data_IF_731775116412
#
_entry.id   IF_731775116412
#
_cell.length_a   1.000
_cell.length_b   1.000
_cell.length_c   1.000
_cell.angle_alpha   90.00
_cell.angle_beta   90.00
_cell.angle_gamma   90.00
#
_symmetry.space_group_name_H-M   'P 1'
#
loop_
_entity.id
_entity.type
_entity.pdbx_description
1 polymer ?
#
# COMPACT_ATOMS: atom_id res chain seq x y z
N UNK A 1 24.71 5.90 -2.73
CA UNK A 1 23.96 5.49 -1.90
C UNK A 1 23.17 6.53 -1.39
N UNK A 2 23.68 7.97 -1.17
CA UNK A 2 22.23 8.82 -0.86
C UNK A 2 20.60 9.03 -1.89
N UNK A 3 21.58 9.08 -3.03
CA UNK A 3 20.55 9.25 -3.94
C UNK A 3 19.85 8.23 -4.28
N UNK A 4 19.90 6.74 -4.05
CA UNK A 4 18.91 5.94 -4.33
C UNK A 4 17.92 5.71 -3.13
N UNK A 5 18.56 6.07 -1.85
CA UNK A 5 17.68 6.03 -0.47
C UNK A 5 16.62 6.80 -0.30
N UNK A 6 16.95 7.90 -1.47
CA UNK A 6 15.90 9.49 -2.01
C UNK A 6 15.33 8.84 -2.70
N UNK A 7 15.73 8.20 -3.91
CA UNK A 7 14.52 7.78 -4.67
C UNK A 7 13.90 6.63 -4.14
N UNK A 8 13.92 5.74 -3.65
CA UNK A 8 13.31 5.08 -2.78
C UNK A 8 12.21 5.38 -1.57
N UNK A 9 12.46 6.69 -0.91
CA UNK A 9 11.86 7.53 -0.28
C UNK A 9 10.73 7.79 -0.84
N UNK A 10 11.12 8.71 -1.98
CA UNK A 10 10.10 9.38 -2.57
C UNK A 10 8.84 8.31 -3.43
N UNK A 11 9.73 7.76 -4.12
CA UNK A 11 8.35 6.46 -4.24
C UNK A 11 7.97 5.81 -3.20
N UNK A 12 7.84 5.17 -2.10
CA UNK A 12 7.02 4.95 -0.69
C UNK A 12 6.45 5.70 -0.39
N UNK A 13 7.21 7.07 0.04
CA UNK A 13 6.33 7.97 0.36
C UNK A 13 4.79 8.16 -0.61
N UNK A 14 4.40 8.50 -1.91
CA UNK A 14 3.82 8.26 -2.71
C UNK A 14 2.11 7.82 -2.19
N UNK A 15 2.34 6.53 -2.17
CA UNK A 15 0.97 6.12 -1.91
C UNK A 15 1.42 6.30 -0.12
N UNK A 16 1.92 6.37 0.37
CA UNK A 16 1.52 6.36 2.41
C UNK A 16 1.09 8.16 2.66
N UNK A 17 1.25 8.98 1.53
CA UNK A 17 0.42 10.33 1.41
C UNK A 17 -0.86 10.10 0.95
N UNK A 18 -1.19 9.49 0.10
CA UNK A 18 -2.58 8.78 0.05
C UNK A 18 -3.26 8.46 0.90
N UNK A 19 -2.93 7.22 1.76
CA UNK A 19 -3.14 6.60 2.94
C UNK A 19 -3.47 7.57 4.11
N UNK A 20 -2.68 8.03 4.39
CA UNK A 20 -2.50 9.41 5.49
C UNK A 20 -3.51 10.30 5.40
N UNK A 21 -3.61 10.94 4.21
CA UNK A 21 -4.87 11.79 4.02
C UNK A 21 -6.11 10.92 3.47
N UNK A 22 -6.82 10.26 3.33
CA UNK A 22 -7.69 9.25 3.69
C UNK A 22 -7.89 9.26 4.91
N UNK A 23 -7.18 8.98 6.01
CA UNK A 23 -7.23 8.42 7.47
C UNK A 23 -7.38 9.53 7.90
N UNK A 24 -6.98 10.80 7.63
CA UNK A 24 -7.13 11.55 8.46
C UNK A 24 -8.72 12.38 8.07
N UNK A 25 -8.92 12.32 7.01
CA UNK A 25 -10.25 12.69 7.05
C UNK A 25 -11.07 11.54 7.72
N UNK A 26 -11.09 10.45 7.98
CA UNK A 26 -11.94 9.37 8.52
C UNK A 26 -11.57 9.91 10.03
N UNK A 27 -10.61 10.47 10.39
CA UNK A 27 -10.28 10.26 11.67
C UNK A 27 -11.34 11.92 12.14
N UNK A 28 -11.39 12.57 11.31
CA UNK A 28 -12.24 13.92 11.17
C UNK A 28 -14.09 13.76 11.50
N UNK A 29 -13.81 12.51 10.99
CA UNK A 29 -15.52 12.48 10.98
C UNK A 29 -15.46 11.23 12.13
N UNK A 30 -14.70 10.92 13.07
CA UNK A 30 -14.89 10.29 14.12
C UNK A 30 -14.35 8.52 13.80
N UNK A 31 -14.53 8.45 12.55
CA UNK A 31 -14.00 7.29 12.60
C UNK A 31 -12.60 6.80 12.68
N UNK A 32 -11.84 6.15 13.34
CA UNK A 32 -10.82 5.58 13.58
C UNK A 32 -10.51 4.64 13.02
N UNK A 33 -9.47 4.58 11.79
CA UNK A 33 -9.11 3.41 11.23
C UNK A 33 -7.56 2.69 11.26
N UNK A 34 -7.56 1.93 12.46
CA UNK A 34 -5.96 1.38 12.85
C UNK A 34 -6.08 0.28 11.86
N UNK A 35 -6.50 0.30 11.34
CA UNK A 35 -6.52 -1.29 10.37
C UNK A 35 -5.64 -0.76 9.17
N UNK A 36 -5.66 0.78 8.79
CA UNK A 36 -5.44 1.07 7.48
C UNK A 36 -3.51 0.04 6.94
N UNK A 37 -2.57 0.38 7.88
CA UNK A 37 -1.71 -0.01 7.86
C UNK A 37 -1.38 -1.31 7.69
N UNK A 38 -2.36 -2.36 8.53
CA UNK A 38 -2.43 -3.66 8.26
C UNK A 38 -3.03 -3.62 6.49
N UNK A 39 -3.98 -2.85 6.18
CA UNK A 39 -4.40 -3.92 4.88
C UNK A 39 -3.41 -2.98 3.69
N UNK A 40 -2.61 -2.07 4.12
CA UNK A 40 -1.81 -1.68 2.75
C UNK A 40 -0.22 -2.64 2.77
N UNK A 41 -0.10 -3.76 4.12
CA UNK A 41 0.66 -4.79 4.24
C UNK A 41 0.29 -6.16 3.65
N UNK A 42 -1.56 -6.05 4.05
CA UNK A 42 -1.80 -7.49 3.23
C UNK A 42 -1.53 -7.42 2.01
N UNK A 43 -2.09 -5.93 1.21
CA UNK A 43 -1.82 -5.99 -0.33
C UNK A 43 -0.82 -5.81 -0.76
N UNK A 44 0.41 -5.74 -0.40
CA UNK A 44 2.10 -5.60 -0.73
C UNK A 44 2.54 -6.86 -0.22
N UNK A 45 2.16 -7.89 0.43
CA UNK A 45 2.37 -9.20 0.50
C UNK A 45 1.55 -10.05 -0.44
N UNK A 46 -0.21 -10.09 -0.74
CA UNK A 46 -0.76 -10.77 -1.68
C UNK A 46 -0.16 -9.96 -3.22
N UNK A 47 0.33 -8.82 -2.97
CA UNK A 47 1.18 -8.64 -5.05
C UNK A 47 2.35 -9.22 -4.71
N UNK A 48 3.29 -9.68 -3.88
CA UNK A 48 4.15 -9.94 -4.07
C UNK A 48 4.21 -11.29 -3.64
N UNK A 49 3.65 -12.17 -3.41
CA UNK A 49 2.93 -13.44 -3.53
C UNK A 49 2.53 -14.01 -4.93
N UNK A 50 1.62 -13.25 -5.45
CA UNK A 50 1.18 -13.84 -6.71
C UNK A 50 2.09 -13.35 -7.61
N UNK A 51 3.10 -12.06 -7.62
CA UNK A 51 3.96 -11.82 -8.64
C UNK A 51 5.32 -12.99 -8.75
N UNK A 52 5.57 -13.49 -7.34
CA UNK A 52 6.58 -14.27 -7.43
C UNK A 52 5.81 -15.93 -7.49
N UNK A 53 4.75 -16.03 -7.14
CA UNK A 53 4.01 -17.51 -7.64
C UNK A 53 3.71 -17.43 -9.36
N UNK A 54 3.22 -16.71 -9.83
CA UNK A 54 2.52 -16.80 -11.09
C UNK A 54 3.37 -16.20 -12.66
N UNK A 55 4.80 -15.10 -11.92
CA UNK A 55 5.37 -14.65 -12.74
C UNK A 55 4.48 -13.03 -13.33
N UNK A 56 2.89 -13.17 -13.06
CA UNK A 56 2.26 -11.94 -14.00
C UNK A 56 2.36 -10.95 -12.93
N UNK A 57 2.73 -9.83 -13.75
CA UNK A 57 2.66 -8.17 -12.80
C UNK A 57 1.24 -7.87 -12.41
N UNK A 58 0.66 -8.03 -13.86
CA UNK A 58 -0.53 -7.53 -14.27
C UNK A 58 -1.84 -8.25 -13.06
N UNK A 59 -1.38 -9.73 -12.81
CA UNK A 59 -2.21 -10.33 -11.58
C UNK A 59 -2.09 -9.99 -10.05
N UNK A 60 -0.66 -9.74 -10.45
CA UNK A 60 -0.30 -9.34 -8.68
C UNK A 60 -1.08 -7.85 -8.52
N UNK A 61 -1.05 -7.09 -9.91
CA UNK A 61 -1.71 -5.70 -8.96
C UNK A 61 -3.09 -5.49 -9.06
N UNK A 62 -3.95 -6.60 -9.58
CA UNK A 62 -4.91 -6.91 -9.24
C UNK A 62 -5.04 -7.32 -7.83
N UNK A 63 -4.97 -7.98 -7.84
CA UNK A 63 -4.84 -8.97 -6.37
C UNK A 63 -4.06 -8.06 -5.40
N UNK A 64 -3.08 -7.60 -5.26
CA UNK A 64 -2.58 -6.67 -4.04
C UNK A 64 -3.73 -5.26 -4.08
N UNK A 65 -4.22 -5.10 -5.29
CA UNK A 65 -5.46 -4.01 -4.51
C UNK A 65 -6.15 -4.23 -4.22
N UNK A 66 -7.11 -5.66 -4.80
CA UNK A 66 -8.40 -6.36 -3.72
C UNK A 66 -8.03 -6.04 -2.57
N UNK A 67 -6.96 -7.21 -1.94
CA UNK A 67 -6.09 -7.33 -0.62
C UNK A 67 -6.13 -6.12 -0.07
N UNK A 68 -5.80 -4.95 -0.16
CA UNK A 68 -5.90 -3.80 0.53
C UNK A 68 -6.74 -3.05 0.41
N UNK A 69 -8.26 -3.26 0.16
CA UNK A 69 -9.25 -2.70 -0.24
C UNK A 69 -10.13 -3.29 0.81
N UNK A 70 -10.15 -4.28 0.86
CA UNK A 70 -10.71 -5.64 2.46
C UNK A 70 -10.03 -4.95 3.81
#
# INVERSE_FOLDING_TARGET
MLEQLLLTVLMTSVPLIFAATGELVAERSGVLNLGVEGMMLMGAVAAFATAFGTGNLWLAIIVGGLAGAL
#
